data_IF_194538962360
#
_entry.id   IF_194538962360
#
_cell.length_a   1.000
_cell.length_b   1.000
_cell.length_c   1.000
_cell.angle_alpha   90.00
_cell.angle_beta   90.00
_cell.angle_gamma   90.00
#
_symmetry.space_group_name_H-M   'P 1'
#
loop_
_entity.id
_entity.type
_entity.pdbx_description
1 polymer ?
#
# COMPACT_ATOMS: atom_id res chain seq x y z
N UNK A 1 19.46 9.84 -2.10
CA UNK A 1 19.83 8.29 -1.63
C UNK A 1 19.99 7.65 -2.68
N UNK A 2 21.11 7.12 -3.02
CA UNK A 2 21.15 6.08 -4.31
C UNK A 2 21.21 4.92 -3.37
N UNK A 3 20.60 3.89 -4.18
CA UNK A 3 20.30 2.69 -3.61
C UNK A 3 21.77 2.18 -4.16
N UNK A 4 22.28 1.33 -3.51
CA UNK A 4 23.29 0.42 -4.04
C UNK A 4 22.73 -0.70 -4.73
N UNK A 5 23.01 -0.69 -6.36
CA UNK A 5 22.49 -1.88 -7.56
C UNK A 5 22.63 -2.82 -7.02
N UNK A 6 22.47 -4.35 -7.90
CA UNK A 6 23.58 -5.27 -7.86
C UNK A 6 24.44 -4.93 -8.28
N UNK A 7 25.32 -5.69 -7.90
CA UNK A 7 26.94 -6.09 -8.30
C UNK A 7 26.76 -6.50 -9.83
N UNK A 8 26.39 -7.17 -10.08
CA UNK A 8 25.92 -7.55 -11.66
C UNK A 8 24.68 -7.61 -11.96
N UNK A 9 24.26 -7.28 -13.12
CA UNK A 9 23.11 -7.08 -14.12
C UNK A 9 22.37 -8.97 -13.40
N UNK A 10 20.77 -8.56 -12.76
CA UNK A 10 20.44 -10.16 -12.15
C UNK A 10 19.88 -10.72 -13.42
N UNK A 11 19.51 -10.15 -14.39
CA UNK A 11 18.59 -10.20 -15.72
C UNK A 11 19.35 -9.97 -16.99
N UNK A 12 19.27 -10.55 -18.16
CA UNK A 12 19.52 -10.68 -19.72
C UNK A 12 19.62 -9.42 -20.13
N UNK A 13 18.79 -8.58 -19.80
CA UNK A 13 17.88 -7.08 -20.22
C UNK A 13 17.50 -6.53 -19.27
N UNK A 14 18.83 -5.65 -18.64
CA UNK A 14 18.68 -5.05 -17.44
C UNK A 14 18.13 -3.31 -17.47
N UNK A 15 17.12 -3.03 -17.54
CA UNK A 15 16.87 -1.49 -18.14
C UNK A 15 17.36 -0.79 -17.36
N UNK A 16 17.23 -0.39 -15.76
CA UNK A 16 17.77 0.60 -14.66
C UNK A 16 18.48 1.14 -14.93
N UNK A 17 20.16 0.86 -15.59
CA UNK A 17 21.17 1.42 -15.85
C UNK A 17 20.96 3.24 -16.75
N UNK A 18 20.09 2.70 -17.93
CA UNK A 18 19.10 3.67 -18.66
C UNK A 18 18.52 4.57 -18.26
N UNK A 19 17.74 3.98 -17.18
CA UNK A 19 16.63 4.98 -16.41
C UNK A 19 17.32 6.02 -15.38
N UNK A 20 18.07 5.57 -15.04
CA UNK A 20 18.62 6.08 -14.00
C UNK A 20 19.72 7.32 -14.50
N UNK A 21 20.54 7.01 -16.00
CA UNK A 21 20.83 8.01 -16.86
C UNK A 21 19.91 8.92 -16.62
N UNK A 22 19.44 8.27 -17.89
CA UNK A 22 17.38 9.54 -18.45
C UNK A 22 16.99 10.02 -17.34
N UNK A 23 17.09 9.63 -16.06
CA UNK A 23 16.69 10.97 -14.76
C UNK A 23 17.46 11.67 -14.74
N UNK A 24 18.70 11.32 -14.68
CA UNK A 24 19.94 12.62 -14.36
C UNK A 24 19.63 13.77 -15.29
N UNK A 25 19.15 13.68 -16.34
CA UNK A 25 18.89 14.43 -17.23
C UNK A 25 18.00 15.44 -17.16
N UNK A 26 18.03 16.57 -16.27
CA UNK A 26 17.14 17.42 -16.37
C UNK A 26 16.66 18.51 -17.55
N UNK A 27 15.77 17.73 -17.78
CA UNK A 27 14.47 17.93 -19.38
C UNK A 27 13.66 18.91 -19.09
N UNK A 28 13.24 19.70 -19.70
CA UNK A 28 11.89 20.38 -19.87
C UNK A 28 10.78 19.77 -19.46
N UNK A 29 10.75 18.57 -20.21
CA UNK A 29 9.61 17.28 -20.39
C UNK A 29 10.18 15.98 -19.34
N UNK A 30 9.49 16.35 -17.99
CA UNK A 30 10.05 15.22 -17.05
C UNK A 30 9.32 13.91 -17.74
N UNK A 31 8.35 13.48 -18.03
CA UNK A 31 7.39 12.52 -18.14
C UNK A 31 7.97 11.82 -19.40
N UNK A 32 8.75 12.41 -20.63
CA UNK A 32 8.87 12.17 -22.06
C UNK A 32 10.88 12.50 -22.17
N UNK A 33 10.43 11.24 -23.52
CA UNK A 33 12.30 11.27 -23.92
C UNK A 33 11.96 11.58 -25.42
N UNK A 34 12.31 12.98 -25.75
CA UNK A 34 11.93 13.27 -26.67
C UNK A 34 10.56 13.62 -27.35
N UNK A 35 10.28 12.99 -28.38
CA UNK A 35 9.03 12.75 -28.77
C UNK A 35 7.95 11.56 -28.27
N UNK A 36 8.61 10.53 -27.42
CA UNK A 36 7.54 9.65 -26.57
C UNK A 36 7.75 9.95 -25.00
N UNK A 37 6.74 9.21 -24.32
CA UNK A 37 6.87 9.32 -23.33
C UNK A 37 7.62 8.17 -22.27
N UNK A 38 8.09 8.45 -20.94
CA UNK A 38 8.85 7.25 -20.41
C UNK A 38 7.91 6.02 -20.47
N UNK A 39 6.52 6.12 -19.93
CA UNK A 39 5.78 4.78 -20.03
C UNK A 39 5.93 3.87 -21.18
N UNK A 40 5.68 4.97 -22.46
CA UNK A 40 5.68 4.37 -24.03
C UNK A 40 7.22 3.95 -24.05
N UNK A 41 8.18 4.54 -23.99
CA UNK A 41 9.66 3.89 -23.96
C UNK A 41 9.99 2.77 -23.34
N UNK A 42 8.98 2.45 -21.86
CA UNK A 42 9.27 0.62 -21.20
C UNK A 42 8.25 0.29 -22.15
N UNK A 43 7.31 0.40 -22.43
CA UNK A 43 6.10 -0.61 -22.79
C UNK A 43 6.98 -1.02 -24.48
N UNK A 44 7.36 -0.22 -25.29
CA UNK A 44 8.10 -0.54 -26.14
C UNK A 44 9.18 -1.67 -25.99
N UNK A 45 9.99 -1.43 -24.97
CA UNK A 45 11.24 -2.04 -24.81
C UNK A 45 10.66 -3.52 -24.02
N UNK A 46 9.57 -3.57 -23.94
CA UNK A 46 8.37 -5.11 -23.59
C UNK A 46 8.38 -5.66 -25.18
N UNK A 47 7.69 -4.87 -25.70
CA UNK A 47 7.45 -5.36 -27.04
C UNK A 47 8.39 -5.83 -27.99
N UNK A 48 9.74 -4.95 -27.54
CA UNK A 48 10.67 -5.25 -28.48
C UNK A 48 11.27 -6.43 -27.93
N UNK A 49 11.13 -7.32 -26.86
CA UNK A 49 11.97 -8.24 -26.76
C UNK A 49 11.02 -9.64 -26.57
N UNK A 50 9.52 -8.97 -26.76
CA UNK A 50 8.49 -10.15 -27.87
C UNK A 50 9.07 -10.19 -29.37
N UNK A 51 9.41 -9.10 -29.94
CA UNK A 51 10.14 -9.43 -31.54
C UNK A 51 11.20 -9.80 -31.28
N UNK A 52 11.87 -9.59 -30.60
CA UNK A 52 13.38 -10.26 -30.56
C UNK A 52 13.75 -11.54 -30.66
N UNK A 53 12.77 -12.30 -29.56
CA UNK A 53 13.09 -14.02 -28.92
C UNK A 53 11.51 -14.43 -28.89
N UNK A 54 10.94 -14.72 -30.03
CA UNK A 54 9.62 -15.36 -30.43
C UNK A 54 9.41 -16.54 -29.84
N UNK A 55 10.56 -17.22 -29.80
CA UNK A 55 10.35 -18.81 -29.52
C UNK A 55 10.80 -19.17 -28.00
N UNK A 56 11.63 -18.27 -27.44
CA UNK A 56 12.51 -18.26 -26.27
C UNK A 56 11.57 -18.31 -25.02
N UNK A 57 11.67 -19.05 -23.88
CA UNK A 57 10.84 -18.79 -23.10
C UNK A 57 11.29 -17.54 -22.40
N UNK A 58 10.35 -16.66 -21.66
CA UNK A 58 10.57 -15.12 -21.09
C UNK A 58 10.02 -14.74 -19.80
N UNK A 59 10.84 -14.31 -19.02
CA UNK A 59 10.15 -13.62 -17.77
C UNK A 59 10.29 -11.99 -18.08
N UNK A 60 9.64 -11.24 -17.95
CA UNK A 60 9.49 -9.67 -18.04
C UNK A 60 9.01 -9.09 -17.02
N UNK A 61 9.74 -8.07 -16.30
CA UNK A 61 8.97 -7.44 -15.37
C UNK A 61 9.42 -5.95 -15.56
N UNK A 62 8.34 -5.30 -15.74
CA UNK A 62 8.36 -3.42 -15.66
C UNK A 62 7.78 -3.04 -14.43
N UNK A 63 8.41 -2.31 -14.56
CA UNK A 63 8.01 -0.98 -12.83
C UNK A 63 7.72 0.27 -12.96
N UNK A 64 6.77 0.70 -13.30
CA UNK A 64 6.64 2.89 -13.21
C UNK A 64 5.81 3.38 -12.44
N UNK A 65 6.80 3.91 -11.68
CA UNK A 65 6.15 4.52 -10.65
C UNK A 65 5.87 6.41 -10.49
N UNK A 66 6.36 6.65 -12.22
CA UNK A 66 6.02 8.36 -12.02
C UNK A 66 4.96 9.06 -12.19
N UNK A 67 3.95 8.10 -12.23
CA UNK A 67 2.52 8.60 -12.44
C UNK A 67 1.41 8.59 -11.70
N UNK A 68 2.27 7.23 -10.88
CA UNK A 68 1.53 6.79 -9.40
C UNK A 68 2.03 7.06 -8.19
N UNK A 69 3.48 7.44 -7.91
CA UNK A 69 3.98 7.09 -6.82
C UNK A 69 3.91 8.63 -6.36
N UNK A 70 3.09 9.49 -6.27
CA UNK A 70 3.66 11.26 -5.82
C UNK A 70 1.64 11.84 -6.14
N UNK A 71 1.22 11.68 -6.53
CA UNK A 71 0.05 11.58 -6.67
C UNK A 71 -1.23 10.71 -7.44
N UNK A 72 -2.26 10.56 -7.25
CA UNK A 72 -3.18 9.82 -8.10
C UNK A 72 -3.70 10.46 -9.37
N UNK A 73 -3.35 12.01 -9.35
CA UNK A 73 -3.57 12.99 -10.25
C UNK A 73 -3.00 12.60 -12.32
N UNK A 74 -2.34 11.67 -12.18
CA UNK A 74 -1.65 11.57 -13.08
C UNK A 74 -1.76 10.23 -13.67
N UNK A 75 -2.00 9.60 -12.54
CA UNK A 75 -2.42 7.90 -13.33
C UNK A 75 -3.05 7.98 -14.63
N UNK A 76 -4.54 8.97 -15.21
CA UNK A 76 -5.44 8.82 -16.45
C UNK A 76 -3.74 9.51 -17.52
N UNK A 77 -3.04 9.81 -17.51
CA UNK A 77 -1.96 10.19 -18.48
C UNK A 77 -1.45 8.59 -19.04
N UNK A 78 -1.20 7.69 -18.60
CA UNK A 78 -0.95 6.36 -18.81
C UNK A 78 -1.93 5.37 -19.32
N UNK A 79 -3.19 5.64 -19.26
CA UNK A 79 -4.42 4.87 -19.61
C UNK A 79 -4.29 4.23 -20.80
N UNK A 80 -4.30 5.73 -21.70
CA UNK A 80 -4.24 5.51 -23.06
C UNK A 80 -3.28 4.55 -23.91
N UNK A 81 -2.28 4.68 -23.14
CA UNK A 81 -0.58 4.14 -23.58
C UNK A 81 -1.24 2.55 -23.14
N UNK A 82 -1.28 2.50 -21.92
CA UNK A 82 -1.08 0.73 -21.74
C UNK A 82 -2.47 0.05 -22.21
N UNK A 83 -3.28 0.71 -22.40
CA UNK A 83 -4.67 0.14 -23.57
C UNK A 83 -4.51 -0.12 -24.69
N UNK A 84 -3.22 0.88 -25.62
CA UNK A 84 -2.90 0.44 -26.99
C UNK A 84 -1.58 -0.83 -26.78
N UNK A 85 -0.96 -0.41 -25.94
CA UNK A 85 0.12 -1.95 -25.66
C UNK A 85 -0.72 -3.27 -25.68
N UNK A 86 -1.55 -3.25 -24.69
CA UNK A 86 -2.61 -4.61 -24.27
C UNK A 86 -3.63 -4.64 -25.57
N UNK A 87 -3.91 -3.97 -26.34
CA UNK A 87 -4.44 -3.99 -27.80
C UNK A 87 -3.59 -4.69 -28.80
N UNK A 88 -1.90 -4.10 -28.61
CA UNK A 88 -1.14 -4.52 -29.76
C UNK A 88 -0.79 -5.99 -29.29
N UNK A 89 -0.26 -6.07 -27.74
CA UNK A 89 0.12 -7.41 -27.43
C UNK A 89 -0.91 -8.54 -27.73
N UNK A 90 -2.19 -8.23 -27.48
CA UNK A 90 -3.26 -9.54 -27.70
C UNK A 90 -3.21 -9.64 -29.30
N UNK A 91 -3.25 -8.38 -30.18
CA UNK A 91 -3.47 -8.70 -31.79
C UNK A 91 -2.27 -9.27 -32.80
N UNK A 92 -1.19 -9.16 -31.68
CA UNK A 92 0.30 -9.90 -31.93
C UNK A 92 0.28 -11.90 -31.66
N UNK A 93 -0.73 -11.96 -30.56
CA UNK A 93 -1.02 -13.17 -30.33
C UNK A 93 -0.21 -13.54 -29.00
N UNK A 94 0.75 -12.34 -28.66
CA UNK A 94 1.93 -12.60 -27.35
C UNK A 94 1.45 -12.99 -26.10
N UNK A 95 -0.08 -12.61 -26.06
CA UNK A 95 -0.64 -13.19 -24.99
C UNK A 95 -1.49 -14.96 -25.11
N UNK A 96 -1.49 -15.45 -26.25
CA UNK A 96 -2.18 -16.60 -26.53
C UNK A 96 -1.01 -18.05 -25.36
N UNK A 97 0.15 -17.29 -25.41
CA UNK A 97 1.34 -17.88 -24.22
C UNK A 97 1.99 -17.58 -23.41
N UNK A 98 1.44 -16.29 -22.77
CA UNK A 98 2.05 -15.68 -21.61
C UNK A 98 0.95 -15.77 -20.47
N UNK A 99 1.01 -16.16 -19.36
CA UNK A 99 0.53 -15.30 -18.38
C UNK A 99 1.05 -13.97 -18.16
N UNK A 100 -0.07 -13.17 -18.04
CA UNK A 100 0.27 -11.67 -18.19
C UNK A 100 -0.24 -11.48 -16.62
N UNK A 101 0.64 -10.69 -16.00
CA UNK A 101 -0.10 -9.96 -14.84
C UNK A 101 -0.05 -7.97 -14.46
N UNK A 102 -1.23 -7.50 -14.53
CA UNK A 102 -0.93 -6.41 -13.96
C UNK A 102 -1.24 -5.94 -12.10
N UNK A 103 -0.42 -5.30 -11.61
CA UNK A 103 -0.50 -4.66 -10.58
C UNK A 103 -0.02 -3.86 -9.95
N UNK A 104 -0.74 -3.30 -9.29
CA UNK A 104 0.30 -2.10 -8.16
C UNK A 104 1.11 -3.09 -6.97
N UNK A 105 2.04 -2.46 -6.04
CA UNK A 105 2.71 -2.88 -5.07
C UNK A 105 2.06 -2.16 -3.64
N UNK A 106 1.22 -1.29 -3.84
CA UNK A 106 0.06 -1.01 -2.91
C UNK A 106 -0.43 0.83 -3.23
N UNK A 107 -1.24 1.13 -2.98
CA UNK A 107 -2.21 2.10 -2.99
C UNK A 107 -1.55 3.36 -2.67
N UNK A 108 -2.09 4.91 -2.43
CA UNK A 108 -0.96 5.84 -3.00
C UNK A 108 -0.93 5.99 -0.99
N UNK A 109 0.23 6.10 -1.01
CA UNK A 109 0.22 6.45 1.01
C UNK A 109 0.16 8.15 1.32
N UNK A 110 1.02 8.28 0.05
CA UNK A 110 0.79 10.55 -0.06
C UNK A 110 -0.09 11.37 -0.01
N UNK A 111 -1.24 10.59 -0.60
CA UNK A 111 -2.30 11.69 -0.93
C UNK A 111 -3.11 12.25 0.36
N UNK A 112 -3.87 12.98 -0.65
CA UNK A 112 -4.84 13.23 0.57
C UNK A 112 -6.24 12.53 0.70
N UNK A 113 -6.07 11.78 -0.18
CA UNK A 113 -7.61 11.01 -0.18
C UNK A 113 -6.86 9.49 1.08
N UNK A 114 -5.61 9.79 1.53
CA UNK A 114 -5.50 8.59 2.41
C UNK A 114 -6.31 9.04 4.09
N UNK A 115 -6.25 10.24 3.97
CA UNK A 115 -6.91 10.80 5.28
C UNK A 115 -8.63 10.58 5.29
N UNK A 116 -9.09 9.86 3.88
CA UNK A 116 -10.45 9.23 4.01
C UNK A 116 -10.16 7.67 4.39
N UNK A 117 -11.78 7.00 4.60
CA UNK A 117 -11.29 5.47 4.68
C UNK A 117 -11.39 5.09 3.21
N UNK A 118 -11.93 5.55 2.41
CA UNK A 118 -11.20 4.97 1.12
C UNK A 118 -10.06 5.59 0.70
N UNK A 119 -9.39 6.11 0.93
CA UNK A 119 -7.78 6.38 0.95
C UNK A 119 -6.84 4.84 1.72
N UNK A 120 -7.64 4.55 2.99
CA UNK A 120 -7.22 3.74 3.60
C UNK A 120 -7.27 2.76 3.18
N UNK A 121 -8.31 2.03 2.27
CA UNK A 121 -8.60 0.77 1.85
C UNK A 121 -7.22 0.39 0.26
N UNK A 122 -7.77 1.71 -0.47
CA UNK A 122 -7.00 1.67 -1.43
C UNK A 122 -5.11 1.55 -1.25
N UNK A 123 -4.72 2.18 -0.45
CA UNK A 123 -3.29 2.07 0.12
C UNK A 123 -3.44 0.48 0.15
N UNK A 124 -4.32 -0.20 0.85
CA UNK A 124 -4.28 -1.58 1.68
C UNK A 124 -4.39 -2.82 0.84
N UNK A 125 -5.08 -2.22 -0.08
CA UNK A 125 -5.77 -3.56 -0.99
C UNK A 125 -5.01 -3.19 -2.48
N UNK A 126 -3.73 -3.30 -2.94
CA UNK A 126 -3.14 -3.20 -4.35
C UNK A 126 -4.19 -4.02 -5.24
N UNK A 127 -4.02 -3.27 -6.65
CA UNK A 127 -5.06 -4.03 -7.49
C UNK A 127 -3.97 -5.13 -7.98
N UNK A 128 -4.75 -6.32 -8.34
CA UNK A 128 -4.11 -7.31 -9.09
C UNK A 128 -5.06 -8.07 -10.31
N UNK A 129 -4.35 -7.67 -11.81
CA UNK A 129 -5.60 -8.99 -12.57
C UNK A 129 -4.08 -9.46 -13.48
N UNK A 130 -4.94 -10.56 -13.78
CA UNK A 130 -4.27 -12.25 -13.95
C UNK A 130 -5.23 -12.03 -15.20
N UNK A 131 -4.44 -12.75 -16.58
CA UNK A 131 -4.85 -12.90 -17.47
C UNK A 131 -3.66 -14.89 -17.92
N UNK A 132 -4.40 -15.40 -18.25
CA UNK A 132 -3.64 -16.84 -18.27
C UNK A 132 -3.96 -17.37 -19.40
N UNK A 133 -2.94 -17.73 -20.24
CA UNK A 133 -2.74 -18.63 -21.81
C UNK A 133 -3.80 -19.30 -21.90
N UNK A 134 -4.75 -19.18 -22.97
CA UNK A 134 -5.81 -19.94 -23.61
C UNK A 134 -5.54 -21.98 -23.70
N UNK A 135 -4.59 -21.64 -24.21
CA UNK A 135 -4.24 -22.87 -23.57
C UNK A 135 -4.20 -24.18 -22.17
N UNK A 136 -3.62 -22.90 -21.22
CA UNK A 136 -3.31 -23.22 -20.07
C UNK A 136 -5.34 -23.17 -19.27
N UNK A 137 -5.89 -22.35 -19.76
CA UNK A 137 -6.95 -21.97 -19.56
C UNK A 137 -7.99 -23.42 -19.90
N UNK A 138 -7.89 -24.01 -21.16
CA UNK A 138 -8.55 -25.18 -21.70
C UNK A 138 -8.26 -26.63 -20.82
N UNK A 139 -6.55 -26.76 -20.46
CA UNK A 139 -6.11 -27.74 -19.78
C UNK A 139 -6.48 -27.84 -18.01
N UNK A 140 -6.16 -26.69 -17.67
CA UNK A 140 -6.37 -26.38 -16.33
C UNK A 140 -7.74 -26.04 -15.60
N UNK A 141 -8.91 -26.44 -16.09
CA UNK A 141 -10.41 -25.65 -16.11
C UNK A 141 -10.60 -25.53 -13.98
N UNK A 142 -9.81 -26.26 -13.41
CA UNK A 142 -10.04 -26.33 -12.04
C UNK A 142 -8.83 -25.03 -11.63
N UNK A 143 -7.87 -24.72 -11.64
CA UNK A 143 -7.28 -23.86 -10.94
C UNK A 143 -7.68 -22.07 -11.99
N UNK A 144 -8.31 -22.57 -12.79
CA UNK A 144 -8.98 -21.60 -13.50
C UNK A 144 -10.48 -21.26 -12.90
N UNK A 145 -11.11 -21.93 -12.17
CA UNK A 145 -11.95 -21.67 -10.97
C UNK A 145 -11.48 -21.31 -9.75
N UNK A 146 -10.56 -21.49 -9.23
CA UNK A 146 -9.68 -21.50 -8.15
C UNK A 146 -9.10 -19.63 -7.95
N UNK A 147 -9.03 -19.55 -9.28
CA UNK A 147 -8.50 -18.34 -9.21
C UNK A 147 -9.60 -17.25 -9.19
N UNK A 148 -10.67 -17.50 -9.95
CA UNK A 148 -11.80 -16.58 -10.11
C UNK A 148 -12.59 -16.74 -8.36
N UNK A 149 -12.55 -17.73 -8.24
CA UNK A 149 -13.30 -17.96 -6.41
C UNK A 149 -12.68 -16.98 -5.43
N UNK A 150 -10.96 -16.84 -5.93
CA UNK A 150 -10.22 -15.89 -4.78
C UNK A 150 -9.80 -14.73 -5.35
N UNK A 151 -10.36 -14.06 -6.25
CA UNK A 151 -10.80 -13.06 -6.49
C UNK A 151 -11.93 -12.18 -5.02
N UNK A 152 -12.57 -13.08 -4.71
CA UNK A 152 -13.84 -12.67 -3.42
C UNK A 152 -13.22 -13.12 -2.28
N UNK A 153 -12.03 -13.45 -2.31
CA UNK A 153 -11.20 -13.90 -0.92
C UNK A 153 -10.18 -13.13 -0.11
N UNK A 154 -9.58 -13.01 0.71
CA UNK A 154 -8.69 -12.34 1.25
C UNK A 154 -7.10 -13.13 1.15
N UNK A 155 -6.41 -12.11 0.14
CA UNK A 155 -5.50 -12.39 -0.46
C UNK A 155 -4.73 -11.30 -0.35
N UNK A 156 -3.02 -11.74 0.00
CA UNK A 156 -1.76 -11.20 0.28
C UNK A 156 -1.07 -11.02 -0.85
N UNK A 157 0.25 -10.04 -1.03
CA UNK A 157 1.67 -10.19 -1.99
C UNK A 157 2.04 -11.54 -1.71
N UNK A 158 1.95 -12.13 -0.63
CA UNK A 158 2.74 -13.65 -0.63
C UNK A 158 2.07 -14.78 -0.88
N UNK A 159 0.96 -14.48 -1.27
CA UNK A 159 -0.09 -15.62 -1.93
C UNK A 159 0.39 -15.69 -3.58
N UNK A 160 0.44 -14.21 -3.76
CA UNK A 160 1.15 -13.96 -5.30
C UNK A 160 2.65 -14.83 -5.36
N UNK A 161 3.59 -14.61 -4.46
CA UNK A 161 4.72 -14.78 -4.56
C UNK A 161 4.60 -16.92 -4.28
N UNK A 162 3.82 -17.11 -3.49
CA UNK A 162 3.58 -18.50 -3.17
C UNK A 162 3.40 -18.97 -4.54
N UNK A 163 2.32 -18.47 -5.49
CA UNK A 163 1.62 -19.03 -6.99
C UNK A 163 2.86 -18.66 -8.17
N UNK A 164 4.17 -17.47 -7.70
CA UNK A 164 4.90 -17.82 -8.87
C UNK A 164 5.65 -19.33 -8.21
N UNK A 165 6.72 -19.43 -6.67
CA UNK A 165 7.03 -20.90 -6.58
C UNK A 165 6.31 -22.49 -7.15
N UNK A 166 4.97 -21.98 -7.57
CA UNK A 166 4.38 -23.10 -7.46
C UNK A 166 4.21 -23.34 -8.83
N UNK A 167 4.19 -21.91 -9.83
CA UNK A 167 4.44 -21.98 -11.20
C UNK A 167 5.90 -22.46 -11.67
N UNK A 168 6.93 -22.48 -11.16
CA UNK A 168 8.20 -22.78 -11.49
C UNK A 168 8.52 -24.11 -11.16
N UNK A 169 7.90 -25.11 -10.13
CA UNK A 169 7.45 -25.84 -9.95
C UNK A 169 6.38 -27.10 -10.19
N UNK A 170 5.42 -26.26 -11.43
CA UNK A 170 4.57 -26.98 -11.97
C UNK A 170 4.83 -27.74 -13.23
N UNK A 171 5.20 -29.00 -12.64
CA UNK A 171 5.08 -30.21 -13.97
C UNK A 171 3.68 -30.78 -13.79
N UNK A 172 3.33 -31.10 -13.11
CA UNK A 172 2.02 -31.98 -13.10
C UNK A 172 0.50 -31.35 -12.11
N UNK A 173 -0.71 -31.65 -11.98
CA UNK A 173 -1.89 -31.43 -11.69
C UNK A 173 -1.61 -31.73 -10.21
N UNK A 174 -0.50 -32.36 -9.61
CA UNK A 174 -0.35 -32.77 -8.32
C UNK A 174 -0.35 -31.56 -6.86
N UNK A 175 -0.56 -32.42 -6.01
CA UNK A 175 -1.37 -30.77 -5.21
C UNK A 175 0.44 -30.51 -4.63
N UNK A 176 0.35 -28.90 -4.85
CA UNK A 176 1.34 -27.98 -4.70
C UNK A 176 1.22 -28.17 -3.36
N UNK A 177 2.22 -28.17 -2.71
CA UNK A 177 2.53 -27.88 -0.75
C UNK A 177 2.73 -26.50 -0.86
N UNK A 178 2.04 -26.10 -0.03
CA UNK A 178 3.07 -24.61 0.13
C UNK A 178 3.86 -24.55 1.22
N UNK A 179 5.01 -23.94 0.76
CA UNK A 179 6.39 -23.84 1.85
C UNK A 179 5.91 -22.47 2.86
N UNK A 180 4.75 -22.08 3.26
CA UNK A 180 4.74 -20.87 4.02
C UNK A 180 3.13 -21.41 4.34
N UNK A 181 3.05 -21.33 5.80
CA UNK A 181 1.80 -21.48 6.44
C UNK A 181 1.00 -20.65 6.92
N UNK A 182 1.61 -19.04 6.48
CA UNK A 182 0.59 -17.56 5.92
C UNK A 182 -0.14 -17.25 4.33
N UNK A 183 0.67 -18.62 3.62
CA UNK A 183 0.62 -18.41 2.08
C UNK A 183 0.13 -19.35 1.47
N UNK A 184 -1.03 -19.17 0.42
CA UNK A 184 -1.63 -20.03 -0.39
C UNK A 184 -0.46 -19.89 -2.01
N UNK A 185 -0.57 -20.76 -2.48
CA UNK A 185 -1.18 -20.29 -4.12
C UNK A 185 -1.96 -19.97 -4.79
N UNK A 186 -2.37 -19.40 -5.56
CA UNK A 186 -3.53 -18.54 -6.23
C UNK A 186 -4.08 -19.55 -7.09
N UNK A 187 -3.10 -20.63 -7.42
CA UNK A 187 -3.73 -21.64 -8.30
C UNK A 187 -4.62 -22.86 -7.06
N UNK A 188 -4.66 -23.02 -5.78
CA UNK A 188 -5.09 -23.49 -4.52
C UNK A 188 -6.31 -22.87 -4.64
N UNK A 189 -7.34 -23.43 -4.04
CA UNK A 189 -8.90 -22.79 -3.37
C UNK A 189 -8.10 -22.23 -1.56
N UNK A 190 -8.02 -21.00 -1.76
CA UNK A 190 -8.02 -20.24 -0.35
C UNK A 190 -9.37 -20.48 0.84
N UNK A 191 -9.35 -21.07 1.86
CA UNK A 191 -10.41 -20.88 2.79
C UNK A 191 -11.44 -19.71 2.80
N UNK A 192 -12.22 -19.83 2.61
CA UNK A 192 -13.47 -18.79 2.72
C UNK A 192 -13.20 -18.12 3.96
N UNK A 193 -12.96 -18.76 5.27
CA UNK A 193 -13.09 -18.06 6.13
C UNK A 193 -11.82 -17.55 6.56
N UNK A 194 -10.68 -17.42 5.87
CA UNK A 194 -9.08 -16.88 5.70
C UNK A 194 -9.19 -15.84 6.54
N UNK A 195 -8.72 -15.34 7.98
CA UNK A 195 -8.76 -14.11 8.76
C UNK A 195 -7.32 -13.43 8.64
N UNK A 196 -7.28 -12.14 8.48
CA UNK A 196 -6.07 -11.54 8.84
C UNK A 196 -4.98 -11.97 9.34
N UNK A 197 -5.37 -12.42 10.79
CA UNK A 197 -4.25 -13.46 11.67
C UNK A 197 -3.35 -14.34 10.88
N UNK A 198 -4.06 -15.33 10.34
CA UNK A 198 -3.84 -16.43 9.29
C UNK A 198 -2.78 -16.22 8.43
N UNK A 199 -3.41 -14.92 7.60
CA UNK A 199 -2.17 -14.40 6.55
C UNK A 199 -0.97 -13.41 7.30
N UNK A 200 -1.03 -13.49 8.36
CA UNK A 200 -0.12 -12.78 8.92
C UNK A 200 -0.03 -11.25 9.40
N UNK A 201 -1.28 -10.61 8.92
CA UNK A 201 -1.78 -9.37 8.41
C UNK A 201 -1.99 -8.66 10.04
N UNK A 202 -1.01 -7.60 10.08
CA UNK A 202 -0.99 -7.38 11.29
C UNK A 202 -2.47 -6.06 11.42
N UNK A 203 -2.89 -6.48 12.65
CA UNK A 203 -4.16 -5.20 12.27
C UNK A 203 -4.56 -3.95 12.01
N UNK A 204 -3.44 -3.43 11.83
CA UNK A 204 -2.82 -1.59 11.46
C UNK A 204 -3.48 -2.01 10.17
N UNK A 205 -2.60 -3.11 9.98
CA UNK A 205 -2.70 -3.26 8.17
C UNK A 205 -4.02 -3.95 7.57
N UNK A 206 -4.56 -4.57 8.55
CA UNK A 206 -5.93 -5.69 7.87
C UNK A 206 -7.11 -4.53 7.73
N UNK A 207 -7.40 -5.02 6.33
CA UNK A 207 -8.43 -4.14 5.34
C UNK A 207 -10.05 -4.73 5.94
N UNK A 208 -10.01 -5.85 6.69
CA UNK A 208 -10.97 -6.72 6.84
C UNK A 208 -11.96 -6.26 7.97
N UNK A 209 -11.12 -5.69 9.26
CA UNK A 209 -11.54 -4.99 9.93
C UNK A 209 -12.19 -3.69 10.30
N UNK A 210 -13.65 -4.25 11.32
CA UNK A 210 -14.71 -3.10 11.50
C UNK A 210 -14.39 -2.31 13.11
N UNK A 211 -13.90 -0.78 12.67
CA UNK A 211 -13.24 0.38 13.96
C UNK A 211 -14.63 1.08 13.70
N UNK A 212 -15.05 0.79 15.45
CA UNK A 212 -16.01 2.19 15.91
C UNK A 212 -15.12 3.30 16.06
N UNK A 213 -15.84 4.19 15.79
CA UNK A 213 -15.10 5.71 16.11
C UNK A 213 -15.93 5.82 17.09
N UNK A 214 -14.56 6.54 18.69
CA UNK A 214 -14.49 7.33 19.52
C UNK A 214 -14.34 8.43 19.58
N UNK A 215 -14.29 9.26 21.23
CA UNK A 215 -14.39 10.53 21.25
C UNK A 215 -12.75 10.58 21.53
N UNK A 216 -12.42 11.43 20.53
CA UNK A 216 -10.56 11.98 20.84
C UNK A 216 -10.61 12.65 21.84
N UNK A 217 -11.84 12.90 22.96
CA UNK A 217 -11.45 13.27 24.07
C UNK A 217 -11.50 12.07 25.44
N UNK A 218 -11.70 10.92 25.25
CA UNK A 218 -11.69 9.64 25.70
C UNK A 218 -10.46 9.66 26.66
N UNK A 219 -10.45 9.57 27.85
CA UNK A 219 -9.14 9.54 28.68
C UNK A 219 -8.04 8.30 28.35
N UNK A 220 -8.40 7.03 27.49
CA UNK A 220 -7.57 5.69 27.37
C UNK A 220 -7.36 6.68 25.88
N UNK A 221 -8.01 7.55 25.33
CA UNK A 221 -7.33 7.67 23.76
C UNK A 221 -6.30 8.97 24.52
N UNK A 222 -6.35 9.98 25.13
CA UNK A 222 -5.48 11.13 26.12
C UNK A 222 -4.19 10.49 26.18
N UNK A 223 -4.47 9.22 27.28
CA UNK A 223 -3.17 8.69 27.59
C UNK A 223 -2.63 7.85 26.32
N UNK A 224 -3.67 7.02 25.34
CA UNK A 224 -2.58 7.31 24.12
C UNK A 224 -1.51 7.76 23.42
N UNK A 225 -2.35 8.82 22.92
CA UNK A 225 -1.88 10.12 22.50
C UNK A 225 -0.50 10.50 23.43
N UNK A 226 -0.37 10.72 24.29
CA UNK A 226 0.69 11.09 24.92
C UNK A 226 1.89 10.11 24.98
N UNK A 227 1.37 8.80 25.44
CA UNK A 227 2.32 7.19 25.00
C UNK A 227 2.71 7.21 23.45
N UNK A 228 2.17 7.70 22.58
CA UNK A 228 2.63 8.00 20.87
C UNK A 228 3.74 8.23 20.89
N UNK A 229 3.47 9.88 21.41
CA UNK A 229 4.10 11.07 21.16
C UNK A 229 5.93 10.60 22.24
N UNK A 230 5.55 9.88 23.55
CA UNK A 230 6.47 9.59 24.01
C UNK A 230 7.99 8.25 23.19
N UNK A 231 6.59 7.43 22.75
CA UNK A 231 7.39 6.37 21.55
C UNK A 231 8.13 6.80 20.28
N UNK A 232 7.37 7.98 19.99
CA UNK A 232 8.21 8.38 18.29
C UNK A 232 9.65 9.42 18.77
N UNK A 233 9.63 10.00 20.50
CA UNK A 233 10.83 10.89 20.89
C UNK A 233 11.81 9.47 21.17
N UNK A 234 11.16 8.22 21.73
CA UNK A 234 12.42 7.63 22.34
C UNK A 234 12.62 6.73 21.14
N UNK A 235 12.24 6.88 19.98
CA UNK A 235 12.61 5.88 18.79
C UNK A 235 13.54 6.68 18.17
N UNK A 236 13.82 7.63 18.04
CA UNK A 236 14.91 8.59 17.66
C UNK A 236 15.67 9.15 18.89
N UNK A 237 15.91 8.41 20.39
CA UNK A 237 16.36 9.37 21.16
C UNK A 237 18.13 9.33 20.94
N UNK A 238 18.76 8.36 20.14
CA UNK A 238 20.20 8.19 19.97
C UNK A 238 20.53 9.23 19.01
N UNK A 239 19.41 9.85 18.26
CA UNK A 239 19.40 10.89 17.19
C UNK A 239 18.97 11.93 17.34
N UNK A 240 19.07 12.89 18.95
CA UNK A 240 18.42 14.24 19.68
C UNK A 240 18.97 15.44 19.00
N UNK A 241 20.38 15.37 18.61
CA UNK A 241 21.05 16.37 18.03
C UNK A 241 20.57 16.61 16.55
N UNK A 242 20.09 15.53 15.69
CA UNK A 242 19.85 15.98 14.86
C UNK A 242 18.30 15.32 14.36
N UNK A 243 17.50 15.31 15.23
CA UNK A 243 16.05 14.93 15.23
C UNK A 243 15.34 16.31 16.49
N UNK A 244 14.30 17.05 16.63
CA UNK A 244 13.84 17.65 17.28
C UNK A 244 13.15 16.68 17.73
N UNK A 245 12.74 16.99 19.21
CA UNK A 245 11.78 16.76 19.86
C UNK A 245 10.15 17.32 19.78
N UNK A 246 9.05 15.95 18.92
CA UNK A 246 8.37 16.44 18.78
C UNK A 246 7.24 16.35 19.98
N UNK A 247 6.17 16.97 19.94
CA UNK A 247 5.15 17.25 20.64
C UNK A 247 3.75 17.14 19.82
N UNK A 248 2.91 16.49 20.50
CA UNK A 248 1.42 16.32 20.30
C UNK A 248 0.61 17.77 19.41
N UNK A 249 0.66 18.09 18.82
CA UNK A 249 -0.15 18.86 17.87
C UNK A 249 -2.38 18.88 18.32
N UNK A 250 -2.62 18.05 17.79
CA UNK A 250 -3.69 17.55 18.02
C UNK A 250 -4.27 16.00 17.68
N UNK A 251 -4.86 15.66 18.08
CA UNK A 251 -5.41 14.45 17.79
C UNK A 251 -6.83 14.67 16.47
N UNK A 252 -6.75 14.13 15.68
CA UNK A 252 -7.85 14.12 14.66
C UNK A 252 -8.82 13.19 14.48
N UNK A 253 -8.69 11.87 14.72
CA UNK A 253 -9.88 10.76 14.69
C UNK A 253 -9.21 9.41 15.90
N UNK A 254 -10.12 8.73 16.43
CA UNK A 254 -9.86 8.14 16.94
C UNK A 254 -11.04 6.72 17.17
N UNK A 255 -10.56 6.01 16.95
CA UNK A 255 -11.48 3.87 16.71
C UNK A 255 -10.72 3.34 17.59
N UNK A 256 -11.89 2.04 18.27
CA UNK A 256 -11.57 1.05 19.12
C UNK A 256 -12.09 -0.09 18.03
N UNK A 257 -11.11 -0.98 17.54
CA UNK A 257 -11.63 -2.08 16.90
C UNK A 257 -12.75 -2.75 17.56
N UNK A 258 -13.65 -3.47 16.76
CA UNK A 258 -14.84 -4.47 17.23
C UNK A 258 -14.64 -5.87 17.40
N UNK A 259 -14.77 -6.49 18.68
CA UNK A 259 -14.33 -7.58 18.72
C UNK A 259 -14.80 -9.09 18.19
N UNK A 260 -15.91 -8.47 17.05
CA UNK A 260 -16.11 -9.63 15.89
C UNK A 260 -14.93 -9.20 14.87
N UNK A 261 -14.56 -10.34 14.38
CA UNK A 261 -13.42 -10.84 13.31
C UNK A 261 -14.23 -11.14 11.83
N UNK A 262 -15.66 -10.60 12.06
CA UNK A 262 -16.10 -10.44 10.60
C UNK A 262 -15.44 -9.73 9.26
N UNK A 263 -14.96 -10.77 8.68
CA UNK A 263 -14.59 -10.33 7.42
C UNK A 263 -15.56 -9.38 6.88
N UNK A 264 -15.32 -8.51 6.33
CA UNK A 264 -15.89 -7.51 5.74
C UNK A 264 -15.92 -8.17 4.29
N UNK A 265 -16.58 -8.96 3.03
CA UNK A 265 -16.78 -9.10 2.40
C UNK A 265 -17.28 -8.65 1.26
N UNK A 266 -16.30 -8.09 0.39
CA UNK A 266 -16.81 -6.74 -0.75
C UNK A 266 -18.01 -7.45 -1.77
N UNK A 267 -18.98 -6.99 -1.79
CA UNK A 267 -19.95 -7.64 -2.49
C UNK A 267 -20.14 -7.16 -4.41
N UNK A 268 -20.18 -5.85 -3.91
CA UNK A 268 -19.94 -4.75 -5.32
C UNK A 268 -19.76 -3.34 -5.17
N UNK A 269 -19.70 -2.66 -6.24
CA UNK A 269 -19.62 -1.21 -5.98
C UNK A 269 -21.34 -0.79 -6.10
N UNK A 270 -21.43 0.28 -4.95
CA UNK A 270 -22.80 0.64 -4.77
C UNK A 270 -22.83 1.94 -5.58
N UNK A 271 -21.72 2.13 -6.37
CA UNK A 271 -22.18 3.61 -7.80
C UNK A 271 -21.66 3.05 -9.20
N UNK A 272 -22.26 3.78 -10.13
CA UNK A 272 -22.02 3.11 -11.78
C UNK A 272 -20.03 2.92 -11.54
N UNK A 273 -19.74 3.76 -11.49
CA UNK A 273 -18.26 3.76 -11.37
C UNK A 273 -17.38 3.35 -10.46
N UNK A 274 -17.94 2.49 -9.74
CA UNK A 274 -17.04 1.65 -8.93
C UNK A 274 -16.27 1.91 -7.81
N UNK A 275 -16.74 3.50 -7.04
CA UNK A 275 -15.86 4.22 -6.24
C UNK A 275 -16.38 4.11 -4.59
N UNK A 276 -17.72 3.41 -4.97
CA UNK A 276 -18.59 3.01 -3.45
C UNK A 276 -18.40 1.59 -3.52
N UNK A 277 -17.57 0.72 -2.15
CA UNK A 277 -17.12 -0.45 -2.51
C UNK A 277 -18.50 -1.05 -0.69
N UNK A 278 -19.35 -1.63 -1.46
CA UNK A 278 -20.57 -2.31 -0.14
C UNK A 278 -19.74 -3.78 -0.08
N UNK A 279 -19.59 -3.29 1.78
CA UNK A 279 -19.68 -5.24 1.89
C UNK A 279 -20.54 -5.95 2.94
N UNK A 280 -20.52 -7.25 2.69
CA UNK A 280 -21.45 -7.75 3.33
C UNK A 280 -21.15 -8.43 4.87
N UNK A 281 -22.30 -7.79 6.06
CA UNK A 281 -21.85 -8.68 7.18
C UNK A 281 -22.66 -9.54 7.20
N UNK A 282 -21.93 -10.42 7.52
CA UNK A 282 -22.73 -11.81 8.19
C UNK A 282 -23.63 -11.39 9.36
N UNK A 283 -24.65 -11.36 10.05
CA UNK A 283 -25.40 -10.95 10.75
C UNK A 283 -25.46 -12.66 11.82
N UNK A 284 -24.55 -13.67 11.42
CA UNK A 284 -25.17 -15.26 12.35
C UNK A 284 -24.33 -14.95 13.32
N UNK A 285 -23.45 -14.80 13.76
CA UNK A 285 -22.71 -15.06 14.73
C UNK A 285 -22.91 -14.07 15.73
N UNK A 286 -23.60 -12.96 16.15
CA UNK A 286 -23.71 -11.43 17.15
C UNK A 286 -24.89 -12.33 18.33
N UNK A 287 -24.88 -13.71 18.01
CA UNK A 287 -25.86 -14.28 19.34
C UNK A 287 -24.41 -15.71 20.51
N UNK A 288 -23.15 -15.53 20.04
CA UNK A 288 -22.72 -16.58 20.46
C UNK A 288 -21.40 -15.43 21.22
N UNK A 289 -21.66 -14.70 20.68
CA UNK A 289 -19.98 -13.46 21.41
C UNK A 289 -20.46 -12.80 23.07
N UNK A 290 -21.66 -12.96 23.48
CA UNK A 290 -22.18 -11.56 24.27
C UNK A 290 -21.91 -12.37 25.59
N UNK A 291 -20.90 -13.30 25.82
CA UNK A 291 -20.21 -13.90 27.10
C UNK A 291 -19.28 -14.01 27.54
N UNK A 292 -18.06 -12.99 26.17
CA UNK A 292 -17.02 -12.87 26.33
C UNK A 292 -16.30 -11.82 27.35
N UNK A 293 -15.82 -12.12 28.29
CA UNK A 293 -15.47 -11.40 29.57
C UNK A 293 -14.71 -10.11 29.40
N UNK A 294 -14.65 -9.23 30.04
CA UNK A 294 -14.19 -8.20 30.46
C UNK A 294 -12.64 -7.64 30.63
N UNK A 295 -12.00 -8.64 30.63
CA UNK A 295 -10.75 -9.18 30.20
C UNK A 295 -9.86 -9.33 29.10
N UNK A 296 -10.78 -9.34 27.83
CA UNK A 296 -9.89 -9.23 26.40
C UNK A 296 -9.05 -7.99 26.13
N UNK A 297 -7.90 -8.23 25.68
CA UNK A 297 -7.09 -7.11 24.47
C UNK A 297 -8.02 -6.55 23.98
N UNK A 298 -7.68 -5.36 23.99
CA UNK A 298 -8.63 -4.48 23.12
C UNK A 298 -7.60 -3.29 22.03
N UNK A 299 -8.08 -3.18 20.98
CA UNK A 299 -7.25 -2.77 19.72
C UNK A 299 -7.57 -1.16 20.01
N UNK A 300 -6.47 -0.12 19.83
CA UNK A 300 -7.33 1.36 19.52
C UNK A 300 -6.15 1.80 18.23
N UNK A 301 -6.56 2.64 17.72
CA UNK A 301 -6.33 3.57 16.43
C UNK A 301 -6.87 4.41 16.46
N UNK A 302 -5.37 5.68 16.20
CA UNK A 302 -5.38 7.22 16.68
C UNK A 302 -5.07 7.62 15.12
N UNK A 303 -5.52 8.73 14.61
CA UNK A 303 -4.85 9.60 13.85
C UNK A 303 -4.57 10.87 14.46
N UNK A 304 -3.15 11.59 14.44
CA UNK A 304 -3.09 12.50 15.51
C UNK A 304 -1.79 13.42 14.34
N UNK A 305 -1.41 14.89 14.73
CA UNK A 305 -0.68 15.74 14.31
C UNK A 305 0.77 15.64 14.70
N UNK A 306 1.77 15.77 14.87
CA UNK A 306 2.91 16.45 15.60
C UNK A 306 3.17 17.54 14.96
N UNK A 307 4.32 18.32 16.32
CA UNK A 307 5.00 19.49 16.42
C UNK A 307 6.30 19.28 16.30
N UNK A 308 7.46 19.53 15.91
CA UNK A 308 7.44 20.89 14.54
C UNK A 308 7.31 20.08 13.34
N UNK A 309 6.84 20.30 12.14
CA UNK A 309 7.06 19.94 11.03
C UNK A 309 5.85 19.24 10.46
N UNK A 310 4.64 19.25 11.25
CA UNK A 310 2.92 19.06 10.94
C UNK A 310 3.04 17.45 10.42
N UNK A 311 3.79 16.71 11.14
CA UNK A 311 3.65 14.46 10.75
C UNK A 311 2.53 14.62 11.01
N UNK A 312 1.95 14.48 10.07
CA UNK A 312 0.43 13.13 10.75
C UNK A 312 0.75 11.64 10.43
N UNK A 313 0.20 11.31 11.69
CA UNK A 313 0.42 9.68 11.97
C UNK A 313 -1.14 8.70 12.44
N UNK A 314 -1.31 7.84 11.71
CA UNK A 314 -1.70 6.95 12.67
C UNK A 314 -1.03 5.34 12.79
N UNK A 315 -1.56 5.59 14.27
CA UNK A 315 -0.71 4.16 15.07
C UNK A 315 -2.18 3.47 15.16
N UNK A 316 -2.11 2.09 15.71
CA UNK A 316 -2.92 0.96 15.94
C UNK A 316 -1.95 0.41 17.56
N UNK A 317 -2.57 0.66 18.62
CA UNK A 317 -2.01 -0.11 19.92
C UNK A 317 -2.75 -0.90 20.46
N UNK A 318 -2.19 -1.97 20.87
CA UNK A 318 -2.79 -2.77 22.05
C UNK A 318 -3.05 -2.60 23.58
N UNK A 319 -4.29 -2.81 24.06
CA UNK A 319 -4.41 -1.73 25.01
C UNK A 319 -4.93 -3.43 26.50
N UNK A 320 -4.00 -3.10 27.14
CA UNK A 320 -4.76 -4.66 28.33
C UNK A 320 -5.14 -4.09 29.34
N UNK A 321 -6.67 -4.47 29.60
CA UNK A 321 -7.14 -3.06 30.62
C UNK A 321 -7.02 -4.18 32.10
N UNK A 322 -6.27 -5.01 32.23
CA UNK A 322 -6.45 -5.50 33.60
C UNK A 322 -5.24 -4.72 34.12
N UNK A 323 -4.12 -4.22 33.60
CA UNK A 323 -2.79 -3.30 33.77
C UNK A 323 -2.88 -1.78 33.48
N UNK A 324 -3.68 -1.59 32.31
CA UNK A 324 -4.32 -0.18 32.00
C UNK A 324 -2.81 0.25 30.83
N UNK A 325 -2.28 -0.37 30.45
CA UNK A 325 -1.10 -0.72 29.40
C UNK A 325 -1.30 -0.29 28.01
N UNK A 326 -0.55 0.26 27.15
CA UNK A 326 -0.79 -0.21 25.86
C UNK A 326 0.44 -0.94 25.38
N UNK A 327 0.49 -1.41 24.75
CA UNK A 327 2.38 -1.91 23.66
C UNK A 327 1.75 -1.58 22.61
N UNK A 328 2.92 -0.66 22.18
CA UNK A 328 3.20 0.39 20.71
C UNK A 328 4.40 -0.57 20.27
N UNK A 329 4.03 -0.08 18.91
CA UNK A 329 5.04 -1.38 18.30
C UNK A 329 5.19 -0.13 16.68
N UNK A 330 6.27 -0.20 16.45
CA UNK A 330 6.79 0.71 14.78
C UNK A 330 6.01 0.11 13.63
N UNK A 331 6.05 -1.29 13.37
CA UNK A 331 5.15 -1.85 12.60
C UNK A 331 3.71 -1.83 12.49
N UNK A 332 3.16 -0.90 13.53
CA UNK A 332 1.84 -0.10 13.75
C UNK A 332 1.62 0.87 13.85
N UNK A 333 2.57 1.34 13.10
CA UNK A 333 2.59 2.67 13.11
C UNK A 333 2.84 3.47 11.14
N UNK A 334 2.25 4.52 10.82
CA UNK A 334 2.09 4.88 9.79
C UNK A 334 2.03 6.30 9.45
N UNK A 335 3.20 6.83 8.86
CA UNK A 335 3.28 8.41 8.07
C UNK A 335 2.34 8.64 7.08
N UNK A 336 1.28 9.40 7.53
CA UNK A 336 -0.07 9.61 6.35
C UNK A 336 0.17 10.87 5.67
N UNK A 337 1.35 11.72 5.24
CA UNK A 337 1.86 12.99 4.57
C UNK A 337 3.78 12.53 4.22
N UNK A 338 3.54 13.56 3.61
CA UNK A 338 5.04 13.42 3.24
C UNK A 338 6.39 14.05 3.68
N UNK A 339 6.86 13.77 4.19
CA UNK A 339 7.81 14.42 4.60
C UNK A 339 9.22 15.09 4.20
N UNK A 340 9.40 14.70 3.39
CA UNK A 340 10.14 15.48 2.24
C UNK A 340 11.61 15.55 2.39
N UNK A 341 11.58 17.00 2.55
CA UNK A 341 13.45 17.41 3.36
C UNK A 341 13.35 17.13 4.52
N UNK A 342 12.38 17.56 5.26
CA UNK A 342 12.27 17.80 6.76
C UNK A 342 13.38 16.60 7.55
N UNK A 343 13.58 15.52 6.98
CA UNK A 343 14.67 14.52 7.68
C UNK A 343 15.44 14.18 6.59
N UNK A 344 16.25 14.60 6.08
CA UNK A 344 16.99 15.09 5.32
C UNK A 344 18.98 14.85 6.11
N UNK A 345 18.68 15.37 6.92
CA UNK A 345 19.59 15.24 8.54
C UNK A 345 19.83 13.68 8.55
N UNK A 346 18.75 12.57 8.86
CA UNK A 346 19.31 11.52 8.80
C UNK A 346 19.19 10.25 7.47
N UNK A 347 18.39 10.83 6.68
CA UNK A 347 18.39 10.49 5.39
C UNK A 347 19.32 9.32 5.52
N UNK A 348 20.90 9.65 4.98
CA UNK A 348 21.71 8.48 5.26
C UNK A 348 22.40 8.05 6.14
N UNK A 349 22.25 8.26 7.24
CA UNK A 349 22.87 7.74 8.51
C UNK A 349 21.53 6.57 9.19
N UNK A 350 20.32 6.94 8.98
CA UNK A 350 19.13 6.24 9.60
C UNK A 350 18.11 6.48 8.62
N UNK A 351 18.08 5.43 7.25
CA UNK A 351 16.61 6.08 6.49
C UNK A 351 15.58 5.79 7.23
N UNK A 352 16.05 4.61 7.94
CA UNK A 352 14.58 4.03 8.92
C UNK A 352 13.71 5.11 9.79
N UNK A 353 14.90 6.40 10.17
CA UNK A 353 13.62 7.24 11.08
C UNK A 353 13.22 8.19 10.15
N UNK A 354 13.36 8.54 9.33
CA UNK A 354 13.18 9.46 8.05
C UNK A 354 11.41 9.39 8.40
N UNK A 355 10.77 8.85 8.58
CA UNK A 355 9.45 9.00 8.73
C UNK A 355 8.70 9.60 10.08
N UNK A 356 9.48 9.82 11.04
CA UNK A 356 9.62 10.29 12.56
C UNK A 356 10.20 11.75 12.51
N UNK A 357 11.83 11.62 12.08
CA UNK A 357 12.29 12.31 12.38
C UNK A 357 12.35 14.25 11.67
N UNK A 358 12.21 15.33 12.11
CA UNK A 358 12.23 16.60 11.63
C UNK A 358 13.95 16.91 12.39
N UNK A 359 14.42 17.62 11.19
CA UNK A 359 15.69 17.92 11.56
C UNK A 359 15.46 19.22 12.43
N UNK A 360 16.69 18.94 13.44
CA UNK A 360 16.69 20.51 14.62
C UNK A 360 17.56 21.55 13.92
N UNK A 361 18.29 21.17 12.76
CA UNK A 361 18.42 22.86 12.20
C UNK A 361 17.74 23.31 11.19
N UNK A 362 16.41 23.01 11.42
CA UNK A 362 15.14 23.35 10.67
C UNK A 362 14.24 24.26 11.62
N UNK A 363 13.89 24.19 12.60
CA UNK A 363 13.57 25.03 13.53
C UNK A 363 13.95 26.47 13.86
N UNK A 364 14.89 26.93 13.39
CA UNK A 364 15.58 28.43 13.11
C UNK A 364 15.01 29.23 12.00
N UNK A 365 14.70 28.08 11.37
CA UNK A 365 14.60 28.66 9.74
C UNK A 365 12.43 28.96 9.39
N UNK A 366 11.56 28.56 10.60
CA UNK A 366 10.04 28.45 10.90
C UNK A 366 9.28 29.37 11.30
N UNK A 367 10.28 30.14 12.12
CA UNK A 367 10.02 31.42 12.39
C UNK A 367 9.10 32.48 11.45
N UNK A 368 9.48 32.58 10.13
CA UNK A 368 9.36 33.13 9.04
C UNK A 368 8.08 32.36 8.14
N UNK A 369 7.88 30.92 8.61
CA UNK A 369 7.11 30.35 7.46
C UNK A 369 5.67 29.99 7.88
N UNK A 370 5.11 29.96 8.99
CA UNK A 370 4.03 29.53 9.79
C UNK A 370 2.55 29.88 9.12
N UNK A 371 2.90 31.27 8.56
CA UNK A 371 2.05 32.12 7.99
C UNK A 371 1.56 31.75 6.58
N UNK A 372 1.98 31.17 5.95
CA UNK A 372 1.39 30.73 4.66
C UNK A 372 1.18 29.14 4.38
N UNK A 373 1.30 28.48 5.02
CA UNK A 373 0.41 27.34 4.75
C UNK A 373 -0.86 26.53 5.62
N UNK A 374 -1.38 27.60 5.79
CA UNK A 374 -2.79 27.56 6.03
C UNK A 374 -3.70 28.01 5.12
N UNK A 375 -3.46 28.92 4.47
CA UNK A 375 -4.44 29.77 3.53
C UNK A 375 -4.72 28.77 2.82
N UNK A 376 -3.69 28.26 2.44
CA UNK A 376 -3.72 27.38 0.64
C UNK A 376 -4.83 25.94 0.90
N UNK A 377 -5.00 25.43 2.10
CA UNK A 377 -5.85 24.36 2.44
C UNK A 377 -7.29 24.62 2.71
N UNK A 378 -7.75 26.02 3.81
CA UNK A 378 -8.67 26.15 3.20
C UNK A 378 -9.61 26.91 2.23
N UNK A 379 -8.72 27.61 1.39
CA UNK A 379 -9.09 28.49 -0.21
C UNK A 379 -9.49 26.96 -1.22
N UNK A 380 -9.14 25.82 -1.23
CA UNK A 380 -9.46 25.04 -1.67
C UNK A 380 -10.63 23.96 -1.96
N UNK A 381 -10.80 23.98 -0.37
CA UNK A 381 -12.40 23.95 0.15
C UNK A 381 -13.17 24.72 -0.10
N UNK A 382 -13.06 26.05 -0.32
CA UNK A 382 -13.98 26.96 -0.73
C UNK A 382 -13.89 26.47 -2.16
N UNK A 383 -13.39 26.53 -2.88
CA UNK A 383 -13.47 26.86 -4.55
C UNK A 383 -14.10 25.43 -4.43
N UNK A 384 -14.14 24.36 -4.51
CA UNK A 384 -14.79 23.24 -4.20
C UNK A 384 -16.33 22.78 -4.30
N UNK A 385 -16.74 23.93 -3.29
CA UNK A 385 -18.17 24.08 -3.08
C UNK A 385 -18.65 25.40 -4.06
N UNK A 386 -18.35 25.50 -5.04
CA UNK A 386 -18.77 26.95 -5.56
C UNK A 386 -19.11 26.09 -7.23
N UNK A 387 -18.53 24.80 -7.34
CA UNK A 387 -18.55 23.98 -8.50
C UNK A 387 -19.56 22.53 -8.42
N UNK A 388 -20.58 22.55 -7.41
CA UNK A 388 -21.39 21.46 -7.15
C UNK A 388 -22.94 22.53 -7.20
#
# INVERSE_FOLDING_TARGET
MRLKGFHEPPVDHYGRPFYLVAESMRTSKPYCFGSITRLQSMLNWIRDLYDMYPTQPKFSFLFHSQYSHDSNDRLPYGDDELLEFLRLMNRQGYFDKTMFILMSDHGARFSSLRTTYQGKLEERLPFVAIRMPKIFQEQYPQIMMNLRLNSHRLTTPYDLHETFEHLFEFHSPDPYQSKSSRSYSLFQLIPENRTCSQADVEQHWCACLNWNDISIYDSIIQQLANQAIEFLNNFVSDYQNECAKLRLNRLIKANQLQTNEHLLKFVESSDKDGRVPRFHNDTLTNNLMKNLTTNQTKYYQIQFQTIPGHGLFELTAEYNPLNGTFLIQKRRLSRMNKYGQTSACIAYKRPEFREICYCSNLLNRTQNFDTVLVDDFVDKQKKSKRLL
#
